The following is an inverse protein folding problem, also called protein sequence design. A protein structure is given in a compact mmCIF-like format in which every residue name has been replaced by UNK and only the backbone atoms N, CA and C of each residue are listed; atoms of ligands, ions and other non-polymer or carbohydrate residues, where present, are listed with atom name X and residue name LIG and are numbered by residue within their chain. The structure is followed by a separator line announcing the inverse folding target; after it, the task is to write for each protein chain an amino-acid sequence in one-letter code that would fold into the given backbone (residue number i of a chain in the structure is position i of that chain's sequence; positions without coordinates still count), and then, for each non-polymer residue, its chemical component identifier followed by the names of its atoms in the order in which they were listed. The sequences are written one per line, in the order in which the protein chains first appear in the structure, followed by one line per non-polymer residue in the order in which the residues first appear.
data_IF_109491300346
#
_entry.id   IF_109491300346
#
_cell.length_a   1.000
_cell.length_b   1.000
_cell.length_c   1.000
_cell.angle_alpha   90.00
_cell.angle_beta   90.00
_cell.angle_gamma   90.00
#
_symmetry.space_group_name_H-M   'P 1'
#
loop_
_entity.id
_entity.type
_entity.pdbx_description
1 polymer ?
#
# COMPACT_ATOMS: atom_id res chain seq x y z
N UNK A 1 -0.51 -15.96 -6.87
CA UNK A 1 0.59 -15.88 -5.43
C UNK A 1 -0.81 -15.53 -4.19
N UNK A 2 -1.03 -14.12 -4.26
CA UNK A 2 -2.26 -14.10 -3.53
C UNK A 2 -3.50 -15.33 -3.33
N UNK A 3 -3.94 -15.00 -3.95
CA UNK A 3 -5.52 -16.02 -4.23
C UNK A 3 -4.73 -17.14 -3.69
N UNK A 4 -3.63 -18.17 -4.49
CA UNK A 4 -2.92 -19.48 -3.96
C UNK A 4 -2.84 -19.13 -2.20
N UNK A 5 -2.35 -18.69 -1.83
CA UNK A 5 -1.76 -18.35 -0.21
C UNK A 5 -3.34 -18.47 0.50
N UNK A 6 -4.02 -17.95 0.20
CA UNK A 6 -5.63 -17.34 0.57
C UNK A 6 -6.37 -18.89 0.28
N UNK A 7 -6.29 -19.73 -0.46
CA UNK A 7 -7.00 -20.38 -0.81
C UNK A 7 -6.30 -21.40 0.23
N UNK A 8 -5.16 -21.71 -0.27
CA UNK A 8 -4.21 -22.91 0.48
C UNK A 8 -4.17 -22.87 1.91
N UNK A 9 -4.79 -21.97 2.63
CA UNK A 9 -4.57 -21.40 4.08
C UNK A 9 -6.06 -21.86 4.28
N UNK A 10 -7.15 -21.41 3.84
CA UNK A 10 -8.54 -21.75 4.14
C UNK A 10 -8.96 -23.05 4.28
N UNK A 11 -8.43 -23.62 2.39
CA UNK A 11 -8.54 -25.05 2.79
C UNK A 11 -7.81 -26.12 3.73
N UNK A 12 -6.75 -25.62 4.55
CA UNK A 12 -5.67 -26.04 4.89
C UNK A 12 -6.41 -26.89 5.86
N UNK A 13 -7.34 -27.18 6.13
CA UNK A 13 -7.81 -28.48 7.30
C UNK A 13 -8.42 -29.68 6.07
N UNK A 14 -8.38 -28.92 4.96
CA UNK A 14 -9.08 -30.48 4.01
C UNK A 14 -7.50 -30.74 3.09
N UNK A 15 -6.51 -30.11 2.91
CA UNK A 15 -5.38 -29.83 1.89
C UNK A 15 -4.26 -30.47 2.89
N UNK A 16 -3.92 -30.47 4.35
CA UNK A 16 -3.36 -30.61 4.91
C UNK A 16 -2.82 -32.10 4.53
N UNK A 17 -2.01 -32.90 4.60
CA UNK A 17 -1.38 -34.51 4.62
C UNK A 17 -1.88 -34.43 6.03
N UNK A 18 -1.22 -33.77 6.73
CA UNK A 18 -1.48 -34.56 8.61
C UNK A 18 -1.91 -33.58 9.60
N UNK A 19 -1.88 -34.01 10.47
CA UNK A 19 -2.72 -32.73 11.49
C UNK A 19 -1.49 -31.80 11.76
N UNK A 20 -1.61 -30.31 12.05
CA UNK A 20 -0.36 -29.23 12.17
C UNK A 20 -0.08 -29.35 13.63
N UNK A 21 -1.18 -30.06 14.65
CA UNK A 21 -0.29 -29.87 15.95
C UNK A 21 0.15 -31.61 16.80
N UNK A 22 -0.07 -32.55 15.80
CA UNK A 22 -0.06 -33.64 15.69
C UNK A 22 2.08 -33.75 16.53
N UNK A 23 2.20 -34.42 17.53
CA UNK A 23 3.22 -34.97 17.58
C UNK A 23 4.09 -36.01 17.64
N UNK A 24 5.06 -36.06 16.85
CA UNK A 24 5.92 -37.63 16.80
C UNK A 24 7.22 -37.44 17.01
N UNK A 25 7.67 -37.92 18.04
CA UNK A 25 8.75 -37.89 18.36
C UNK A 25 9.60 -38.42 17.65
N UNK A 26 9.47 -39.72 16.75
CA UNK A 26 10.08 -40.55 16.20
C UNK A 26 10.41 -39.76 14.79
N UNK A 27 9.81 -39.07 14.50
CA UNK A 27 9.76 -38.18 13.33
C UNK A 27 10.58 -37.08 13.40
N UNK A 28 11.51 -36.37 14.25
CA UNK A 28 11.89 -34.83 14.77
C UNK A 28 13.19 -35.03 13.74
N UNK A 29 12.75 -33.67 13.48
CA UNK A 29 13.41 -32.91 12.59
C UNK A 29 13.79 -33.96 11.00
N UNK A 30 13.23 -34.35 10.82
CA UNK A 30 13.82 -34.86 8.89
C UNK A 30 13.28 -34.10 8.60
N UNK A 31 14.26 -33.98 7.24
CA UNK A 31 14.65 -33.03 6.05
C UNK A 31 13.30 -33.49 5.38
N UNK A 32 12.81 -32.58 4.63
CA UNK A 32 11.85 -32.85 3.32
C UNK A 32 12.28 -33.98 2.41
N UNK A 33 11.38 -34.73 2.17
CA UNK A 33 10.68 -36.12 2.06
C UNK A 33 9.18 -35.97 1.61
N UNK A 34 9.32 -37.39 0.51
CA UNK A 34 7.85 -37.57 -0.27
C UNK A 34 6.25 -37.31 1.12
N UNK A 35 7.27 -38.39 2.28
CA UNK A 35 5.99 -38.25 3.07
C UNK A 35 5.80 -36.97 4.02
N UNK A 36 7.02 -36.12 4.27
CA UNK A 36 6.82 -34.69 5.05
C UNK A 36 7.69 -33.65 4.16
N UNK A 37 6.96 -33.13 2.95
CA UNK A 37 7.19 -32.03 1.80
C UNK A 37 7.99 -31.52 2.18
N UNK A 38 7.50 -30.98 3.32
CA UNK A 38 8.20 -29.64 4.20
C UNK A 38 9.60 -29.93 5.28
N UNK A 39 9.48 -31.41 5.60
CA UNK A 39 10.07 -31.33 6.84
C UNK A 39 9.46 -31.73 7.87
N UNK A 40 9.77 -31.63 9.17
CA UNK A 40 9.31 -32.05 10.27
C UNK A 40 10.08 -31.27 11.23
N UNK A 41 9.29 -30.42 12.60
CA UNK A 41 10.29 -29.69 13.78
C UNK A 41 10.96 -30.22 14.57
N UNK A 42 11.14 -29.60 15.52
CA UNK A 42 11.95 -30.31 16.78
C UNK A 42 10.94 -31.11 17.62
N UNK A 43 9.88 -31.34 17.33
CA UNK A 43 8.80 -32.10 18.16
C UNK A 43 8.06 -33.09 17.15
N UNK A 44 8.96 -33.48 15.75
CA UNK A 44 8.35 -34.13 14.47
C UNK A 44 7.03 -33.87 14.00
N UNK A 45 6.29 -32.21 14.21
CA UNK A 45 4.89 -31.69 13.34
C UNK A 45 5.50 -31.83 11.92
N UNK A 46 4.50 -32.07 11.03
CA UNK A 46 4.93 -32.10 9.89
C UNK A 46 4.32 -30.39 9.35
N UNK A 47 5.72 -29.32 9.04
CA UNK A 47 5.94 -28.53 8.15
C UNK A 47 4.96 -28.09 7.29
N UNK A 48 4.39 -29.02 6.48
CA UNK A 48 3.77 -28.30 5.49
C UNK A 48 2.32 -28.03 6.04
N UNK A 49 1.76 -28.82 6.38
CA UNK A 49 0.55 -29.17 6.90
C UNK A 49 0.60 -27.55 8.09
N UNK A 50 1.57 -27.43 8.95
CA UNK A 50 1.78 -26.07 9.78
C UNK A 50 1.77 -24.78 8.97
N UNK A 51 2.22 -24.81 7.87
CA UNK A 51 2.85 -23.51 7.00
C UNK A 51 1.32 -23.44 6.75
N UNK A 52 0.51 -24.38 5.76
CA UNK A 52 -1.15 -23.80 5.50
C UNK A 52 -1.70 -23.52 6.70
N UNK A 53 -2.02 -24.13 7.85
CA UNK A 53 -2.86 -23.38 9.01
C UNK A 53 -2.23 -22.35 9.70
N UNK A 54 -0.96 -22.04 9.99
CA UNK A 54 -0.34 -20.80 9.85
C UNK A 54 -0.74 -19.98 9.25
N UNK A 55 -0.89 -20.04 8.00
CA UNK A 55 -1.20 -18.74 6.86
C UNK A 55 -2.70 -18.13 7.29
N UNK A 56 -3.55 -19.00 7.74
CA UNK A 56 -5.10 -18.85 8.30
C UNK A 56 -4.48 -17.77 9.58
N UNK A 57 -4.06 -17.41 10.69
CA UNK A 57 -3.50 -16.78 11.37
C UNK A 57 -2.66 -15.35 10.97
N UNK A 58 -1.87 -16.07 10.26
CA UNK A 58 -0.69 -14.67 9.97
C UNK A 58 -1.38 -13.96 9.08
N UNK A 59 -2.13 -14.24 8.10
CA UNK A 59 -3.02 -13.33 7.26
C UNK A 59 -3.89 -12.78 7.82
N UNK A 60 -4.93 -13.49 8.82
CA UNK A 60 -5.86 -12.93 9.39
C UNK A 60 -5.41 -12.00 10.42
N UNK A 61 -4.14 -11.83 11.10
CA UNK A 61 -3.48 -10.82 11.98
C UNK A 61 -3.40 -9.63 10.72
N UNK A 62 -2.76 -10.14 9.72
CA UNK A 62 -2.72 -8.57 8.54
C UNK A 62 -3.51 -7.85 8.16
N UNK A 63 -4.66 -8.91 7.99
CA UNK A 63 -6.22 -8.39 7.65
C UNK A 63 -6.79 -7.33 8.83
N UNK A 64 -6.81 -8.02 9.98
CA UNK A 64 -7.54 -7.40 11.35
C UNK A 64 -6.43 -6.44 11.43
N UNK A 65 -5.76 -5.88 11.27
CA UNK A 65 -4.66 -4.80 11.62
C UNK A 65 -5.21 -3.54 10.56
N UNK A 66 -5.06 -3.90 9.67
CA UNK A 66 -5.28 -3.06 8.59
C UNK A 66 -7.09 -3.00 8.67
N UNK A 67 -8.00 -3.64 9.37
CA UNK A 67 -9.18 -3.21 9.54
C UNK A 67 -9.29 -2.29 10.70
N UNK A 68 -8.73 -2.57 11.52
CA UNK A 68 -8.82 -1.78 12.94
C UNK A 68 -8.42 -0.55 12.57
N UNK A 69 -6.99 -0.13 12.10
CA UNK A 69 -6.49 1.19 11.59
C UNK A 69 -7.24 2.14 10.99
N UNK A 70 -7.67 1.04 9.71
CA UNK A 70 -8.63 2.27 9.10
C UNK A 70 -10.33 2.16 9.36
N UNK A 71 -10.59 1.69 10.32
CA UNK A 71 -12.21 1.76 10.72
C UNK A 71 -11.50 3.04 11.95
N UNK A 72 -10.61 3.17 12.68
CA UNK A 72 -10.11 3.75 13.40
C UNK A 72 -9.70 5.47 12.70
N UNK A 73 -9.15 5.45 11.92
CA UNK A 73 -8.73 6.20 10.69
C UNK A 73 -9.91 7.21 10.17
N UNK A 74 -10.66 6.06 9.14
CA UNK A 74 -12.22 6.96 9.24
C UNK A 74 -12.82 7.58 10.14
N UNK A 75 -12.51 7.38 11.43
CA UNK A 75 -13.68 8.03 12.38
C UNK A 75 -12.59 8.97 12.57
N UNK A 76 -11.42 8.91 13.44
CA UNK A 76 -10.57 10.12 13.48
C UNK A 76 -10.60 11.26 12.49
N UNK A 77 -9.85 10.64 11.42
CA UNK A 77 -9.61 11.17 10.17
C UNK A 77 -10.79 12.26 9.44
N UNK A 78 -11.92 11.56 9.81
CA UNK A 78 -12.98 12.34 9.43
C UNK A 78 -13.08 13.11 10.57
N UNK A 79 -13.94 12.98 11.39
CA UNK A 79 -13.72 14.38 12.46
C UNK A 79 -12.48 15.03 12.59
N UNK A 80 -11.51 14.96 12.47
CA UNK A 80 -10.51 15.79 12.23
C UNK A 80 -10.49 17.09 11.03
N UNK A 81 -10.58 16.15 10.10
CA UNK A 81 -11.01 16.75 8.55
C UNK A 81 -11.77 17.84 8.96
N UNK A 82 -13.47 17.26 9.09
CA UNK A 82 -14.69 17.92 9.59
C UNK A 82 -14.87 19.65 10.34
N UNK A 83 -14.14 19.14 11.39
CA UNK A 83 -14.20 20.18 12.34
C UNK A 83 -13.07 20.86 12.95
N UNK A 84 -11.36 20.99 11.65
CA UNK A 84 -10.55 21.78 11.97
C UNK A 84 -9.97 22.18 13.24
N UNK A 85 -9.63 23.45 12.66
CA UNK A 85 -9.12 24.05 14.41
C UNK A 85 -9.04 23.08 15.79
N UNK A 86 -8.84 23.13 16.93
CA UNK A 86 -8.58 22.76 17.72
C UNK A 86 -8.62 21.22 17.88
N UNK A 87 -9.72 20.89 16.88
CA UNK A 87 -9.76 19.29 17.01
C UNK A 87 -8.48 18.63 16.09
N UNK A 88 -8.60 19.09 15.13
CA UNK A 88 -7.75 18.85 14.75
C UNK A 88 -6.31 18.92 14.95
N UNK A 89 -5.96 19.92 15.27
CA UNK A 89 -4.80 20.28 16.28
C UNK A 89 -4.11 19.13 17.05
N UNK A 90 -5.85 19.15 18.33
CA UNK A 90 -5.32 18.16 19.53
C UNK A 90 -4.93 16.73 18.70
N UNK A 91 -5.64 16.18 17.69
CA UNK A 91 -5.98 14.72 16.87
C UNK A 91 -3.91 14.52 16.06
N UNK A 92 -3.97 15.33 15.34
CA UNK A 92 -2.73 15.73 14.67
C UNK A 92 -1.32 15.16 16.10
N UNK A 93 -2.02 16.39 17.03
CA UNK A 93 -0.71 15.71 17.92
C UNK A 93 -0.57 14.90 18.70
N UNK A 94 -1.57 13.89 18.68
CA UNK A 94 -1.43 12.75 19.46
C UNK A 94 -0.92 11.56 18.33
N UNK A 95 -1.04 11.60 16.87
CA UNK A 95 -0.85 11.20 15.89
C UNK A 95 0.44 11.55 15.92
N UNK A 96 1.16 12.06 15.76
CA UNK A 96 2.48 13.12 15.49
C UNK A 96 3.25 12.31 17.15
N UNK A 97 2.78 12.44 18.20
CA UNK A 97 3.29 11.18 19.41
C UNK A 97 3.56 9.87 19.53
N UNK A 98 2.29 9.06 18.54
CA UNK A 98 2.71 8.01 18.19
C UNK A 98 3.98 7.81 16.80
N UNK A 99 3.53 8.56 15.93
CA UNK A 99 4.83 8.71 14.78
C UNK A 99 6.36 8.97 15.10
N UNK A 100 6.00 9.65 16.37
CA UNK A 100 7.55 9.90 16.81
C UNK A 100 8.74 8.85 17.50
N UNK A 101 8.30 7.35 17.70
CA UNK A 101 8.69 6.58 17.93
C UNK A 101 9.06 5.66 16.82
N UNK A 102 9.73 4.72 16.56
CA UNK A 102 9.56 3.46 15.88
C UNK A 102 9.11 3.02 15.93
N UNK A 103 8.30 2.25 14.65
CA UNK A 103 6.93 1.74 14.36
C UNK A 103 7.25 0.12 15.44
N UNK A 104 8.61 -0.35 15.06
CA UNK A 104 8.50 -1.77 15.89
C UNK A 104 8.77 -1.68 17.55
N UNK A 105 9.53 -0.63 17.41
CA UNK A 105 10.00 0.09 19.15
C UNK A 105 8.58 -0.15 20.06
N UNK A 106 7.62 0.72 19.12
CA UNK A 106 6.40 1.01 19.96
C UNK A 106 5.39 -0.16 19.76
N UNK A 107 5.56 -1.05 18.81
CA UNK A 107 4.64 -2.12 19.04
C UNK A 107 4.63 -2.79 19.83
N UNK A 108 6.63 -3.18 20.02
CA UNK A 108 7.04 -4.06 21.16
C UNK A 108 6.45 -3.94 22.33
N UNK A 109 6.49 -2.49 22.80
CA UNK A 109 6.29 -2.18 24.25
C UNK A 109 4.59 -2.11 24.24
N UNK A 110 3.96 -1.62 23.45
CA UNK A 110 2.26 -1.80 23.09
C UNK A 110 2.07 -3.35 23.69
N UNK A 111 2.48 -4.84 22.98
CA UNK A 111 2.36 -5.85 23.03
C UNK A 111 2.77 -6.34 24.35
N UNK A 112 3.74 -5.56 25.20
CA UNK A 112 4.52 -6.29 26.07
C UNK A 112 3.54 -5.94 27.00
N UNK A 113 3.02 -4.57 26.84
CA UNK A 113 2.24 -4.17 27.66
C UNK A 113 0.56 -4.74 27.83
N UNK A 114 0.23 -5.42 26.88
CA UNK A 114 -1.14 -6.14 26.89
C UNK A 114 -0.82 -7.24 27.05
N UNK A 115 0.52 -8.25 27.34
CA UNK A 115 0.18 -9.39 26.86
C UNK A 115 0.63 -9.94 26.18
N UNK A 116 1.26 -11.68 25.95
CA UNK A 116 1.49 -12.31 24.48
C UNK A 116 0.25 -13.30 24.19
N UNK A 117 0.12 -12.82 22.71
CA UNK A 117 -0.43 -12.74 22.06
C UNK A 117 -1.15 -12.70 20.65
N UNK A 118 -1.78 -13.40 19.82
CA UNK A 118 -2.16 -12.99 18.36
C UNK A 118 -2.88 -11.65 18.61
N UNK A 119 -3.90 -11.60 19.70
CA UNK A 119 -4.73 -10.00 19.94
C UNK A 119 -4.03 -9.10 20.34
N UNK A 120 -2.65 -9.65 21.13
CA UNK A 120 -1.88 -8.18 21.64
C UNK A 120 -1.35 -8.00 20.51
N UNK A 121 -0.56 -8.84 19.64
CA UNK A 121 -0.22 -8.48 18.88
C UNK A 121 -0.71 -7.61 17.64
N UNK A 122 -1.68 -7.51 17.19
CA UNK A 122 -3.18 -7.38 16.38
C UNK A 122 -3.17 -5.88 16.94
N UNK A 123 -3.72 -5.80 18.12
CA UNK A 123 -3.59 -4.44 18.60
C UNK A 123 -2.68 -3.64 18.74
N UNK A 124 -1.31 -4.20 18.77
CA UNK A 124 -0.16 -2.87 18.84
C UNK A 124 0.32 -2.37 17.55
N UNK A 125 0.18 -3.49 16.53
CA UNK A 125 0.55 -3.26 15.11
C UNK A 125 -0.60 -2.13 14.39
N UNK A 126 -1.81 -2.38 14.62
CA UNK A 126 -3.16 -2.00 14.45
C UNK A 126 -2.99 -0.75 14.82
N UNK A 127 -2.54 -0.25 16.39
CA UNK A 127 -2.59 0.77 17.03
C UNK A 127 -1.64 2.00 16.38
N UNK A 128 0.08 0.99 15.74
CA UNK A 128 1.14 2.01 15.56
C UNK A 128 0.54 2.64 13.92
N UNK A 129 -0.49 1.50 13.29
CA UNK A 129 -0.60 1.91 11.81
C UNK A 129 -1.73 3.52 11.59
N UNK A 130 -2.85 3.74 12.93
CA UNK A 130 -3.97 4.44 12.83
C UNK A 130 -3.34 5.52 12.14
N UNK A 131 -2.20 6.12 12.49
CA UNK A 131 -2.21 7.82 12.27
C UNK A 131 -1.75 7.56 10.63
N UNK A 132 -1.60 6.69 9.71
CA UNK A 132 -1.45 7.03 8.58
C UNK A 132 -2.47 6.92 8.01
N UNK A 133 -4.05 6.11 8.40
CA UNK A 133 -4.92 6.37 8.40
C UNK A 133 -5.99 7.43 8.24
N UNK A 134 -5.21 8.16 9.63
CA UNK A 134 -5.90 9.13 10.40
C UNK A 134 -5.85 10.52 9.11
N UNK A 135 -4.27 10.41 8.77
CA UNK A 135 -3.79 11.24 8.39
C UNK A 135 -4.49 11.79 6.47
N UNK A 136 -4.43 10.13 6.09
CA UNK A 136 -5.03 9.75 4.59
C UNK A 136 -6.77 10.38 4.91
N UNK A 137 -7.59 9.90 5.80
CA UNK A 137 -9.13 10.13 5.31
C UNK A 137 -9.04 11.76 6.00
N UNK A 138 -8.55 11.94 6.62
CA UNK A 138 -8.18 13.58 7.02
C UNK A 138 -7.75 14.37 5.89
N UNK A 139 -6.93 13.82 5.22
CA UNK A 139 -6.44 15.22 3.75
C UNK A 139 -7.67 14.63 2.67
N UNK A 140 -8.60 13.76 2.62
CA UNK A 140 -9.23 13.56 1.99
C UNK A 140 -10.87 14.28 2.07
N UNK A 141 -10.96 14.48 3.41
CA UNK A 141 -12.03 14.66 3.96
C UNK A 141 -12.35 16.27 3.97
N UNK A 142 -10.75 16.90 4.22
CA UNK A 142 -10.31 18.53 3.76
C UNK A 142 -11.06 19.12 2.44
N UNK A 143 -9.92 18.28 1.36
CA UNK A 143 -10.86 18.47 0.07
C UNK A 143 -11.92 18.18 -0.51
N UNK A 144 -12.88 17.34 0.28
CA UNK A 144 -13.95 17.18 -0.31
C UNK A 144 -15.08 17.64 0.16
N UNK A 145 -14.75 18.75 1.69
CA UNK A 145 -15.26 19.41 2.33
C UNK A 145 -15.45 20.85 1.81
N UNK A 146 -14.75 20.83 1.15
CA UNK A 146 -14.95 22.18 -0.34
C UNK A 146 -16.23 22.13 -1.41
N UNK A 147 -16.65 20.95 -1.44
CA UNK A 147 -17.19 20.90 -3.02
C UNK A 147 -18.54 20.77 -3.16
N UNK A 148 -18.72 21.23 -4.10
CA UNK A 148 -20.61 21.83 -3.96
C UNK A 148 -21.59 21.32 -3.72
N UNK A 149 -21.63 19.76 -3.55
CA UNK A 149 -22.17 18.63 -3.01
C UNK A 149 -22.47 18.83 -1.79
N UNK A 150 -21.42 18.78 -1.19
CA UNK A 150 -21.41 19.04 0.61
C UNK A 150 -22.00 20.27 0.80
N UNK A 151 -21.66 21.43 0.44
CA UNK A 151 -22.33 22.77 0.61
C UNK A 151 -23.49 23.23 0.56
N UNK A 152 -24.01 21.97 -0.55
CA UNK A 152 -25.42 21.73 -1.10
C UNK A 152 -25.95 21.00 0.48
N UNK A 153 -25.78 19.95 0.76
CA UNK A 153 -26.48 19.13 2.08
C UNK A 153 -25.96 20.41 3.69
N UNK A 154 -25.23 20.84 3.10
CA UNK A 154 -24.91 21.95 4.44
C UNK A 154 -25.89 23.00 4.89
N UNK A 155 -26.57 23.26 3.47
CA UNK A 155 -27.61 24.42 2.99
C UNK A 155 -29.04 23.49 3.32
N UNK A 156 -28.82 22.70 2.84
CA UNK A 156 -30.35 21.76 3.37
C UNK A 156 -30.26 21.40 4.84
N UNK A 157 -29.09 21.97 6.02
CA UNK A 157 -29.50 21.62 7.11
C UNK A 157 -29.25 20.00 7.19
N UNK A 158 -28.59 19.35 6.52
CA UNK A 158 -28.26 18.15 7.27
C UNK A 158 -27.32 18.13 8.20
N UNK A 159 -27.69 17.35 9.54
CA UNK A 159 -26.40 17.22 10.75
C UNK A 159 -25.32 15.87 10.30
N UNK A 160 -24.03 17.31 10.87
CA UNK A 160 -22.50 16.41 10.32
C UNK A 160 -22.41 15.23 10.38
N UNK A 161 -23.18 14.57 11.45
CA UNK A 161 -23.24 12.56 11.23
C UNK A 161 -23.45 12.21 9.89
N UNK A 162 -24.21 12.42 9.76
CA UNK A 162 -25.27 12.18 8.18
C UNK A 162 -24.22 12.89 6.85
N UNK A 163 -23.55 13.79 7.20
CA UNK A 163 -22.77 14.57 6.03
C UNK A 163 -21.04 13.49 6.00
N UNK A 164 -21.08 13.30 7.29
CA UNK A 164 -19.55 12.72 7.08
C UNK A 164 -19.85 10.80 6.60
N UNK A 165 -21.06 10.56 7.01
CA UNK A 165 -21.35 8.93 6.77
C UNK A 165 -21.98 8.48 5.34
N UNK A 166 -22.81 9.66 5.16
CA UNK A 166 -23.10 9.45 3.44
C UNK A 166 -22.20 10.00 2.16
N UNK A 167 -21.79 11.15 2.49
CA UNK A 167 -20.91 12.13 1.76
C UNK A 167 -19.59 12.42 1.66
N UNK A 168 -18.69 12.22 2.77
CA UNK A 168 -17.57 12.77 3.06
C UNK A 168 -16.36 11.41 3.05
N UNK A 169 -17.02 10.27 4.35
CA UNK A 169 -16.47 8.83 4.05
C UNK A 169 -16.39 7.92 2.86
N UNK A 170 -18.29 7.76 2.25
CA UNK A 170 -17.89 6.69 0.80
C UNK A 170 -16.92 7.63 -0.16
N UNK A 171 -16.42 9.16 -0.19
CA UNK A 171 -16.19 9.73 -1.29
C UNK A 171 -14.42 9.49 -1.36
N UNK A 172 -14.48 9.32 0.42
CA UNK A 172 -12.83 9.12 0.19
C UNK A 172 -12.22 7.66 0.46
N UNK A 173 -12.89 6.37 0.53
CA UNK A 173 -13.07 5.16 0.32
C UNK A 173 -12.26 4.70 -1.04
N UNK A 174 -11.97 5.64 -1.78
CA UNK A 174 -11.11 5.10 -3.36
C UNK A 174 -9.75 4.85 -2.52
N UNK A 175 -8.99 5.93 -2.26
CA UNK A 175 -7.73 6.23 -1.83
C UNK A 175 -7.44 5.56 -0.74
N UNK A 176 -8.51 5.03 0.42
CA UNK A 176 -8.36 4.61 1.36
C UNK A 176 -8.24 3.24 1.38
N UNK A 177 -9.28 2.42 0.40
CA UNK A 177 -9.23 1.28 -0.01
C UNK A 177 -7.56 0.90 -0.54
N UNK A 178 -7.15 1.41 -1.59
CA UNK A 178 -6.35 1.26 -2.53
C UNK A 178 -4.62 1.33 -0.98
N UNK A 179 -4.28 2.39 -0.53
CA UNK A 179 -3.98 2.74 1.26
C UNK A 179 -3.86 0.99 1.99
N UNK A 180 -4.81 0.43 1.76
CA UNK A 180 -5.34 -0.31 2.89
C UNK A 180 -4.71 -1.85 2.14
N UNK A 181 -5.40 -2.08 0.89
CA UNK A 181 -4.64 -3.15 -0.01
C UNK A 181 -2.87 -3.16 0.35
N UNK A 182 -2.37 -1.79 0.03
CA UNK A 182 -0.76 -2.16 0.37
C UNK A 182 -0.44 -2.05 1.66
N UNK A 183 -0.91 -2.16 2.58
CA UNK A 183 -0.99 -2.11 3.99
C UNK A 183 -0.91 -3.33 4.78
N UNK A 184 -1.46 -4.05 4.03
CA UNK A 184 -1.67 -5.52 4.70
C UNK A 184 0.18 -6.36 4.50
N UNK A 185 0.50 -6.26 3.70
CA UNK A 185 1.69 -6.88 3.63
C UNK A 185 2.88 -6.27 4.53
N UNK A 186 3.03 -5.07 4.42
CA UNK A 186 3.29 -4.54 6.10
C UNK A 186 3.06 -4.80 7.37
N UNK A 187 1.72 -4.84 7.73
CA UNK A 187 1.12 -5.23 8.60
C UNK A 187 1.31 -6.64 8.96
N UNK A 188 1.53 -7.49 7.92
CA UNK A 188 1.67 -8.77 8.28
C UNK A 188 3.09 -8.71 8.76
N UNK A 189 4.17 -8.59 7.99
CA UNK A 189 5.07 -8.48 8.43
C UNK A 189 5.78 -7.70 9.76
N UNK A 190 5.20 -6.84 10.04
CA UNK A 190 5.47 -6.09 11.34
C UNK A 190 4.86 -6.98 12.18
N UNK A 191 3.53 -8.06 12.10
CA UNK A 191 2.76 -9.20 13.35
C UNK A 191 3.53 -10.16 13.14
N UNK A 192 4.45 -10.38 11.89
CA UNK A 192 5.12 -11.46 12.47
C UNK A 192 6.93 -11.62 12.87
N UNK A 193 7.06 -10.09 12.95
CA UNK A 193 8.09 -9.49 13.22
C UNK A 193 8.08 -9.94 15.24
N UNK A 194 6.51 -9.31 15.76
CA UNK A 194 6.40 -9.50 17.01
C UNK A 194 6.20 -10.80 17.37
N UNK A 195 5.62 -11.76 16.55
CA UNK A 195 5.60 -13.00 16.71
C UNK A 195 7.27 -14.04 16.88
N UNK A 196 8.04 -13.34 15.50
CA UNK A 196 9.34 -13.79 16.02
C UNK A 196 9.98 -13.67 16.94
N UNK A 197 9.99 -11.94 17.69
CA UNK A 197 10.22 -11.63 18.97
C UNK A 197 9.48 -12.47 20.21
N UNK A 198 8.73 -13.65 20.52
CA UNK A 198 7.94 -14.07 21.21
C UNK A 198 7.06 -13.14 21.89
N UNK A 199 6.29 -11.77 21.26
CA UNK A 199 4.91 -11.51 22.05
C UNK A 199 3.72 -11.79 21.02
N UNK A 200 4.07 -12.61 20.28
CA UNK A 200 2.55 -12.99 19.73
C UNK A 200 1.77 -14.72 19.63
N UNK A 201 2.04 -15.20 19.01
CA UNK A 201 1.30 -16.71 18.96
C UNK A 201 2.25 -17.49 20.15
N UNK A 202 1.17 -18.24 20.86
CA UNK A 202 2.15 -19.56 21.37
C UNK A 202 1.75 -20.73 21.17
N UNK A 203 2.21 -21.89 21.09
CA UNK A 203 2.60 -22.67 20.83
C UNK A 203 1.33 -23.45 21.69
N UNK A 204 0.72 -24.67 20.96
CA UNK A 204 0.93 -25.19 19.79
C UNK A 204 0.60 -24.95 18.51
N UNK A 205 -0.33 -23.61 18.85
CA UNK A 205 -1.02 -23.36 17.42
C UNK A 205 0.32 -22.52 16.55
N UNK A 206 -0.09 -22.72 15.22
CA UNK A 206 0.78 -22.48 14.25
C UNK A 206 0.67 -21.42 13.38
N UNK A 207 1.36 -20.91 13.79
CA UNK A 207 1.58 -19.07 13.30
C UNK A 207 3.09 -19.02 12.49
N UNK A 208 2.96 -18.34 11.32
CA UNK A 208 4.43 -18.11 10.55
C UNK A 208 5.67 -17.27 11.14
N UNK A 209 5.03 -16.51 12.08
CA UNK A 209 6.03 -15.94 12.47
C UNK A 209 6.82 -16.60 13.89
N UNK A 210 5.88 -16.99 14.74
CA UNK A 210 6.41 -18.15 15.78
C UNK A 210 7.13 -19.16 15.14
N UNK A 211 7.03 -19.99 14.25
CA UNK A 211 7.44 -20.96 13.58
C UNK A 211 9.18 -20.63 12.67
N UNK A 212 9.25 -20.01 12.47
CA UNK A 212 10.20 -18.71 12.07
C UNK A 212 11.40 -18.57 13.40
N UNK A 213 10.41 -17.89 14.53
CA UNK A 213 11.38 -17.96 15.80
C UNK A 213 11.86 -19.52 16.38
N UNK A 214 11.00 -20.62 16.32
CA UNK A 214 11.09 -21.68 16.40
C UNK A 214 11.97 -22.49 16.02
N UNK A 215 12.00 -22.17 14.57
CA UNK A 215 13.29 -22.66 13.50
C UNK A 215 14.82 -22.25 13.54
N UNK A 216 14.40 -21.30 14.09
CA UNK A 216 15.79 -19.76 14.34
C UNK A 216 17.22 -20.91 14.82
N UNK A 217 16.75 -21.37 15.82
CA UNK A 217 17.95 -22.17 16.54
C UNK A 217 18.86 -23.58 15.57
N UNK A 218 17.78 -23.71 14.52
CA UNK A 218 18.76 -25.30 13.72
C UNK A 218 18.31 -24.36 12.57
N UNK A 219 18.84 -22.94 12.39
CA UNK A 219 18.82 -22.30 10.93
C UNK A 219 20.45 -23.31 10.20
N UNK A 220 21.11 -23.83 10.76
CA UNK A 220 22.58 -24.19 10.33
C UNK A 220 22.54 -25.30 9.91
N UNK A 221 22.22 -26.60 10.88
CA UNK A 221 21.90 -27.47 10.07
C UNK A 221 20.49 -28.08 9.52
N UNK A 222 19.11 -27.28 10.01
CA UNK A 222 18.17 -27.96 9.41
C UNK A 222 17.45 -26.84 8.55
N UNK A 223 17.84 -26.49 7.82
CA UNK A 223 17.55 -24.66 6.92
C UNK A 223 16.27 -24.90 6.41
N UNK A 224 15.17 -26.03 6.05
CA UNK A 224 14.09 -26.24 5.70
C UNK A 224 12.96 -25.95 6.48
N UNK A 225 13.55 -25.59 8.32
CA UNK A 225 12.61 -25.49 8.84
C UNK A 225 12.40 -24.27 9.47
N UNK A 226 12.91 -22.92 9.39
CA UNK A 226 12.86 -21.43 9.63
C UNK A 226 12.77 -21.11 8.03
N UNK A 227 12.86 -21.75 6.80
CA UNK A 227 12.85 -21.22 5.58
C UNK A 227 11.22 -21.16 5.36
N UNK A 228 10.95 -22.37 5.65
CA UNK A 228 9.52 -22.17 4.23
C UNK A 228 8.60 -21.54 5.54
N UNK A 229 8.32 -21.31 6.64
CA UNK A 229 7.73 -20.31 6.66
C UNK A 229 7.88 -18.84 6.59
N UNK A 230 9.45 -18.49 6.40
CA UNK A 230 9.19 -17.82 6.23
C UNK A 230 9.13 -16.71 5.20
N UNK A 231 9.45 -17.98 3.64
CA UNK A 231 9.37 -17.67 2.05
C UNK A 231 7.38 -17.63 1.94
N UNK A 232 6.89 -18.14 3.03
CA UNK A 232 5.28 -18.22 3.06
C UNK A 232 4.91 -16.58 3.34
N UNK A 233 5.80 -16.22 4.38
CA UNK A 233 5.71 -14.68 5.01
C UNK A 233 6.07 -13.93 3.40
N UNK A 234 6.98 -13.78 2.66
CA UNK A 234 7.87 -13.04 1.61
C UNK A 234 6.82 -13.19 0.70
N UNK A 235 6.40 -14.75 0.07
CA UNK A 235 5.28 -14.45 -0.52
C UNK A 235 4.05 -14.37 -0.95
N UNK A 236 3.55 -14.42 0.19
CA UNK A 236 2.24 -13.31 0.55
C UNK A 236 2.73 -12.56 0.51
N UNK A 237 3.51 -11.71 1.57
CA UNK A 237 3.41 -9.63 2.09
C UNK A 237 3.19 -9.57 0.43
N UNK A 238 4.13 -9.89 -0.66
CA UNK A 238 4.40 -9.33 -1.73
C UNK A 238 3.45 -10.06 -2.83
N UNK A 239 2.88 -10.63 -2.83
CA UNK A 239 1.50 -10.85 -3.25
C UNK A 239 0.29 -9.91 -3.06
N UNK A 240 0.50 -9.34 -2.05
CA UNK A 240 -0.82 -8.49 -1.25
C UNK A 240 -0.09 -6.97 -1.71
N UNK A 241 1.45 -6.71 -1.52
CA UNK A 241 1.69 -5.39 -2.44
C UNK A 241 1.22 -5.41 -3.86
N UNK A 242 2.05 -6.69 -4.68
CA UNK A 242 1.09 -6.25 -6.08
C UNK A 242 0.03 -6.43 -6.75
N UNK A 243 -1.01 -6.95 -5.29
CA UNK A 243 -2.36 -6.62 -5.48
C UNK A 243 -2.73 -5.40 -5.23
N UNK A 244 -2.53 -4.77 -4.31
CA UNK A 244 -2.23 -3.65 -4.19
C UNK A 244 -2.03 -2.45 -5.19
N UNK A 245 -1.15 -2.53 -5.63
CA UNK A 245 -0.41 -1.89 -7.02
C UNK A 245 -1.42 -2.17 -8.14
N UNK A 246 -1.80 -3.37 -8.59
CA UNK A 246 -2.61 -3.50 -9.67
C UNK A 246 -4.25 -3.25 -9.18
N UNK A 247 -4.72 -2.86 -7.73
CA UNK A 247 -5.52 -2.50 -7.64
C UNK A 247 -5.57 -0.39 -7.79
N UNK A 248 -4.53 -0.03 -7.87
CA UNK A 248 -4.30 1.02 -7.67
C UNK A 248 -4.36 1.15 -9.10
N UNK A 249 -3.49 1.18 -10.27
CA UNK A 249 -3.49 1.31 -11.33
C UNK A 249 -4.90 1.01 -12.29
N UNK A 250 -5.49 0.22 -11.67
CA UNK A 250 -7.16 -0.04 -12.11
C UNK A 250 -7.95 1.47 -11.95
N UNK A 251 -7.40 1.93 -10.69
CA UNK A 251 -8.29 2.68 -10.25
C UNK A 251 -8.00 3.86 -10.33
N UNK A 252 -6.52 4.55 -10.90
CA UNK A 252 -5.76 5.60 -11.35
C UNK A 252 -7.18 5.46 -12.82
N UNK A 253 -7.65 7.20 -12.52
CA UNK A 253 -8.34 7.69 -13.66
C UNK A 253 -7.25 8.39 -14.95
N UNK A 254 -6.23 8.58 -14.44
CA UNK A 254 -5.44 9.24 -15.18
C UNK A 254 -4.73 8.29 -16.68
N UNK A 255 -4.76 7.04 -16.44
CA UNK A 255 -4.39 5.78 -17.12
C UNK A 255 -5.04 5.96 -18.36
N UNK A 256 -6.64 5.88 -18.02
CA UNK A 256 -7.39 5.50 -19.27
C UNK A 256 -7.62 6.87 -19.83
N UNK A 257 -7.27 8.43 -19.93
CA UNK A 257 -7.34 9.69 -20.49
C UNK A 257 -6.27 9.70 -21.47
N UNK A 258 -5.20 8.90 -20.83
CA UNK A 258 -4.07 9.00 -21.99
C UNK A 258 -4.53 8.08 -23.46
N UNK A 259 -5.11 6.70 -22.94
CA UNK A 259 -5.43 5.68 -24.45
C UNK A 259 -6.72 6.14 -24.49
N UNK A 260 -7.34 6.62 -24.52
CA UNK A 260 -8.93 7.23 -24.81
C UNK A 260 -8.25 8.30 -26.17
N UNK A 261 -8.23 9.62 -25.39
CA UNK A 261 -7.67 10.52 -26.42
C UNK A 261 -6.69 10.66 -27.29
N UNK A 262 -5.81 9.64 -26.91
CA UNK A 262 -4.93 9.95 -27.82
C UNK A 262 -4.80 9.55 -29.20
N UNK A 263 -5.74 8.23 -29.60
CA UNK A 263 -5.95 7.53 -31.13
C UNK A 263 -6.19 8.48 -31.68
N UNK A 264 -7.25 9.37 -31.41
CA UNK A 264 -8.68 10.56 -32.37
C UNK A 264 -7.26 11.47 -32.72
N UNK A 265 -6.33 12.12 -31.83
CA UNK A 265 -5.74 13.12 -31.92
C UNK A 265 -4.51 12.81 -33.14
N UNK A 266 -3.84 11.64 -32.64
CA UNK A 266 -2.87 10.89 -33.66
C UNK A 266 -3.52 11.06 -35.11
N UNK A 267 -4.74 10.31 -35.34
CA UNK A 267 -4.79 10.15 -36.63
C UNK A 267 -4.72 11.63 -37.21
N UNK A 268 -4.74 12.66 -36.45
CA UNK A 268 -4.95 13.84 -37.00
C UNK A 268 -3.84 14.65 -36.68
N UNK A 269 -2.75 13.85 -36.40
CA UNK A 269 -1.64 14.82 -36.21
C UNK A 269 -0.31 14.11 -37.66
N UNK A 270 -0.26 12.52 -37.54
CA UNK A 270 0.30 11.75 -37.69
C UNK A 270 -0.23 11.90 -40.08
N UNK A 271 -1.19 13.35 -40.45
CA UNK A 271 -1.71 13.62 -41.52
C UNK A 271 -1.12 15.06 -41.86
N UNK A 272 -0.60 15.65 -40.70
CA UNK A 272 0.38 16.88 -40.95
C UNK A 272 1.43 17.09 -40.47
N UNK A 273 2.15 15.70 -40.23
CA UNK A 273 3.51 16.09 -40.27
C UNK A 273 4.76 16.15 -41.71
N UNK A 274 5.58 17.10 -41.55
CA UNK A 274 6.08 17.44 -42.77
C UNK A 274 7.30 16.76 -43.65
N UNK A 275 7.51 15.82 -44.64
CA UNK A 275 8.34 14.74 -44.95
C UNK A 275 9.33 14.82 -44.42
N UNK A 276 9.94 15.89 -44.00
CA UNK A 276 11.38 15.54 -43.53
C UNK A 276 11.58 14.76 -41.90
N UNK A 277 10.21 14.95 -41.31
CA UNK A 277 9.92 14.66 -39.91
C UNK A 277 9.48 12.94 -39.92
N UNK A 278 8.93 13.16 -40.86
CA UNK A 278 8.83 11.63 -41.01
C UNK A 278 9.90 10.66 -41.91
N UNK A 279 10.62 10.92 -42.45
CA UNK A 279 11.77 10.33 -42.67
C UNK A 279 13.16 9.65 -41.62
N UNK A 280 13.28 11.15 -40.33
CA UNK A 280 13.39 11.11 -39.24
C UNK A 280 13.40 10.31 -38.33
N UNK A 281 11.68 9.93 -38.31
CA UNK A 281 11.21 9.06 -37.40
C UNK A 281 11.13 7.65 -38.41
N UNK A 282 10.97 7.61 -39.22
CA UNK A 282 11.00 6.29 -40.22
C UNK A 282 12.85 5.67 -39.71
N UNK A 283 13.73 6.61 -39.57
CA UNK A 283 15.28 5.98 -39.59
C UNK A 283 15.58 6.04 -38.49
N UNK A 284 14.90 6.17 -37.09
CA UNK A 284 14.59 5.99 -35.51
C UNK A 284 13.73 4.91 -35.66
N UNK A 285 12.86 4.35 -36.09
CA UNK A 285 12.10 3.32 -36.00
C UNK A 285 13.29 2.27 -36.19
N UNK A 286 13.42 2.17 -37.46
CA UNK A 286 14.43 1.31 -38.15
C UNK A 286 15.89 0.84 -36.72
N UNK A 287 16.30 1.79 -36.97
CA UNK A 287 17.36 1.36 -35.68
C UNK A 287 17.16 0.98 -34.06
N UNK A 288 15.79 1.30 -33.59
CA UNK A 288 15.25 0.71 -32.68
C UNK A 288 14.06 -0.63 -32.87
N UNK A 289 14.55 -1.23 -33.89
CA UNK A 289 13.39 -2.38 -34.17
C UNK A 289 11.97 -1.84 -34.25
N UNK A 290 11.31 -0.63 -33.74
CA UNK A 290 10.24 -0.73 -33.29
C UNK A 290 9.44 0.15 -34.38
N UNK A 291 8.23 -0.44 -34.34
CA UNK A 291 6.88 0.37 -35.53
C UNK A 291 7.37 2.03 -35.36
N UNK A 292 7.07 2.55 -36.71
CA UNK A 292 6.88 4.30 -36.82
C UNK A 292 5.97 4.30 -35.61
N UNK A 293 4.53 4.68 -35.59
CA UNK A 293 3.73 4.71 -35.04
C UNK A 293 3.73 4.21 -33.85
N UNK A 294 4.89 3.19 -32.73
CA UNK A 294 5.02 3.25 -31.53
C UNK A 294 6.28 4.12 -30.99
N UNK A 295 7.29 4.41 -31.77
CA UNK A 295 7.83 5.96 -32.21
C UNK A 295 7.61 6.95 -31.44
N UNK A 296 6.36 7.40 -32.64
CA UNK A 296 5.21 8.27 -32.36
C UNK A 296 4.79 8.70 -30.95
N UNK A 297 4.03 7.46 -30.74
CA UNK A 297 3.36 7.02 -29.47
C UNK A 297 4.03 7.57 -28.57
N UNK A 298 5.28 6.71 -28.18
CA UNK A 298 6.11 7.20 -26.93
C UNK A 298 6.71 8.46 -27.20
N UNK A 299 6.93 9.18 -28.21
CA UNK A 299 7.93 10.75 -28.20
C UNK A 299 6.62 11.22 -27.98
N UNK A 300 5.79 10.95 -28.60
CA UNK A 300 4.02 12.09 -27.94
C UNK A 300 3.90 12.38 -26.54
N UNK A 301 3.72 10.83 -26.03
CA UNK A 301 3.32 10.21 -24.40
C UNK A 301 4.38 11.09 -23.46
N UNK A 302 5.82 11.39 -23.93
CA UNK A 302 6.72 11.39 -23.18
C UNK A 302 6.84 13.17 -23.20
N UNK A 303 6.32 13.83 -24.49
CA UNK A 303 6.34 15.29 -24.68
C UNK A 303 4.73 15.76 -24.30
N UNK A 304 3.86 15.11 -24.42
CA UNK A 304 2.25 15.32 -23.60
C UNK A 304 2.66 15.50 -22.34
N UNK A 305 3.23 14.17 -21.70
CA UNK A 305 3.39 14.58 -20.40
C UNK A 305 4.39 15.81 -19.61
N UNK A 306 5.43 16.05 -20.33
CA UNK A 306 6.07 17.20 -20.50
C UNK A 306 5.40 18.60 -20.40
N UNK A 307 4.00 18.60 -21.43
CA UNK A 307 3.85 19.61 -21.75
C UNK A 307 2.14 19.90 -21.08
N UNK A 308 1.73 18.79 -20.27
CA UNK A 308 0.80 18.70 -19.30
C UNK A 308 1.57 19.31 -17.86
N UNK A 309 2.56 19.43 -18.10
CA UNK A 309 3.23 19.67 -16.70
C UNK A 309 3.18 21.78 -16.74
N UNK A 310 4.16 21.87 -17.99
CA UNK A 310 4.29 23.13 -17.98
C UNK A 310 3.28 23.85 -18.97
N UNK A 311 2.48 23.92 -20.13
CA UNK A 311 1.39 24.43 -20.97
C UNK A 311 0.31 24.40 -19.72
N UNK A 312 -0.34 23.36 -19.06
CA UNK A 312 -1.13 23.69 -18.04
C UNK A 312 -0.95 24.24 -16.94
N UNK A 313 0.47 24.75 -16.39
CA UNK A 313 0.70 26.13 -15.61
C UNK A 313 0.17 27.07 -16.63
N UNK A 314 0.90 27.36 -17.53
CA UNK A 314 0.83 28.39 -18.00
C UNK A 314 -0.90 28.97 -18.57
N UNK A 315 -1.55 27.92 -18.50
CA UNK A 315 -2.95 28.00 -19.31
C UNK A 315 -3.86 28.17 -17.66
N UNK A 316 -3.29 27.60 -17.19
CA UNK A 316 -3.72 28.17 -15.36
C UNK A 316 -3.52 29.76 -15.04
N UNK A 317 -2.51 29.91 -15.34
CA UNK A 317 -2.12 31.29 -15.63
C UNK A 317 -2.41 32.71 -16.16
N UNK A 318 -3.17 31.94 -17.48
CA UNK A 318 -3.93 32.68 -18.32
C UNK A 318 -5.30 32.78 -18.04
N UNK A 319 -6.08 32.03 -17.23
CA UNK A 319 -7.31 32.02 -16.45
C UNK A 319 -7.46 32.58 -15.24
N UNK A 320 -6.80 32.78 -14.42
CA UNK A 320 -6.38 34.28 -12.96
C UNK A 320 -5.58 35.14 -13.74
N UNK A 321 -6.63 36.16 -12.77
CA UNK A 321 -6.53 37.85 -12.55
C UNK A 321 -4.68 37.93 -12.84
N UNK A 322 -4.30 38.09 -14.13
CA UNK A 322 -2.74 38.55 -14.04
C UNK A 322 -2.52 39.55 -13.10
N UNK A 323 -3.25 40.29 -12.24
CA UNK A 323 -2.71 41.46 -11.44
C UNK A 323 -2.54 40.70 -9.85
N UNK A 324 -2.97 39.17 -9.86
CA UNK A 324 -2.32 38.33 -8.37
C UNK A 324 -1.53 37.85 -8.64
N UNK A 325 -0.79 37.46 -9.94
CA UNK A 325 0.71 36.58 -10.44
C UNK A 325 1.40 37.85 -10.38
N UNK A 326 1.18 39.41 -10.78
CA UNK A 326 2.53 40.22 -10.88
C UNK A 326 2.60 40.29 -9.39
N UNK A 327 1.02 40.66 -8.64
CA UNK A 327 1.69 40.84 -6.99
C UNK A 327 2.47 39.74 -5.79
N UNK A 328 2.86 38.57 -6.98
CA UNK A 328 2.97 37.39 -6.61
C UNK A 328 5.31 37.43 -6.76
N UNK A 329 5.48 37.71 -8.12
CA UNK A 329 6.63 38.09 -8.64
C UNK A 329 7.25 39.10 -7.70
N UNK A 330 6.70 40.36 -7.50
CA UNK A 330 7.07 41.07 -6.95
C UNK A 330 7.43 41.16 -5.37
N UNK A 331 7.30 39.93 -4.61
CA UNK A 331 7.60 39.58 -3.58
C UNK A 331 8.90 38.61 -3.46
N UNK A 332 9.48 38.56 -4.70
CA UNK A 332 10.28 37.26 -5.18
C UNK A 332 11.47 38.20 -5.61
N UNK A 333 12.88 38.57 -4.75
CA UNK A 333 13.93 39.04 -4.61
C UNK A 333 15.10 38.64 -5.59
N UNK A 334 15.55 39.62 -6.42
CA UNK A 334 16.01 39.66 -8.24
C UNK A 334 17.01 38.60 -7.68
N UNK A 335 17.27 37.26 -8.36
CA UNK A 335 18.70 36.59 -8.33
C UNK A 335 18.98 37.27 -9.44
N UNK A 336 20.06 38.22 -10.37
CA UNK A 336 20.42 38.53 -11.07
C UNK A 336 21.15 37.61 -12.04
N UNK A 337 20.93 37.12 -13.27
CA UNK A 337 21.34 36.34 -14.47
C UNK A 337 23.24 36.37 -14.69
N UNK A 338 23.25 35.34 -14.45
CA UNK A 338 24.58 34.91 -14.79
C UNK A 338 25.11 35.38 -16.44
N UNK A 339 26.29 36.41 -16.68
CA UNK A 339 26.46 36.53 -17.86
C UNK A 339 27.53 35.34 -18.59
N UNK A 340 26.70 34.96 -19.56
CA UNK A 340 27.69 34.12 -20.41
C UNK A 340 28.47 34.75 -21.37
N UNK A 341 29.71 34.54 -20.62
CA UNK A 341 31.06 34.84 -21.58
C UNK A 341 31.09 33.90 -23.03
N UNK A 342 31.13 34.83 -24.47
CA UNK A 342 31.63 34.41 -25.32
C UNK A 342 33.04 33.97 -25.53
N UNK A 343 33.20 32.49 -25.94
CA UNK A 343 34.34 32.49 -27.25
C UNK A 343 34.18 30.81 -27.28
#
# INVERSE_FOLDING_TARGET
MVAAAVLGSLLAPWVAPHEPNRVELTARLLPPSAAHWFGTDEVGRDLFSRVLDGGRRSIGAGVAVVLFALTAGLVLGGLSGWFGGKVDLVLMRVMDVILAFPALVLAMAVAAALGPGLQSTVLAVAFVRVPVYVRLVRAQVLSLREREFVEAAVAAGAPVGRILARHLIPNSLGPVVVQATLDVGSAMLLAATLSFLGLGVRAPAAEWGAMVNSGRTFLLDQWWYPSFPGAAILVTAMGFNLLGDGLRDALDPRARRVAGGGGDLMKTLSVRLPESVHKQIRELAEREGVSMNQVITTALAEKISALMTVDYLEARARRGSRAKFERALAKVPDVPPEAHDGL
#
